data_IF_034059812984
#
_entry.id   IF_034059812984
#
_cell.length_a   1.000
_cell.length_b   1.000
_cell.length_c   1.000
_cell.angle_alpha   90.00
_cell.angle_beta   90.00
_cell.angle_gamma   90.00
#
_symmetry.space_group_name_H-M   'P 1'
#
loop_
_entity.id
_entity.type
_entity.pdbx_description
1 polymer ?
#
# COMPACT_ATOMS: atom_id res chain seq x y z
N UNK A 1 5.98 -8.94 19.70
CA UNK A 1 6.60 -8.07 18.49
C UNK A 1 6.82 -8.36 16.77
N UNK A 2 5.89 -8.15 16.42
CA UNK A 2 5.80 -8.26 15.07
C UNK A 2 6.10 -7.34 14.44
N UNK A 3 7.66 -6.66 13.75
CA UNK A 3 7.73 -5.87 12.86
C UNK A 3 7.56 -5.57 11.97
N UNK A 4 6.78 -4.71 11.91
CA UNK A 4 6.34 -4.11 10.48
C UNK A 4 8.06 -3.70 10.17
N UNK A 5 8.64 -4.45 8.98
CA UNK A 5 10.08 -3.92 8.37
C UNK A 5 9.44 -2.45 8.13
N UNK A 6 9.95 -1.50 8.10
CA UNK A 6 10.11 -0.26 7.30
C UNK A 6 10.72 -0.43 6.21
N UNK A 7 10.43 -0.46 5.23
CA UNK A 7 11.09 -1.12 4.08
C UNK A 7 11.88 -0.04 3.76
N UNK A 8 13.07 -0.51 2.99
CA UNK A 8 14.31 0.99 2.63
C UNK A 8 13.33 2.02 1.59
N UNK A 9 13.18 3.23 2.02
CA UNK A 9 12.89 3.89 0.73
C UNK A 9 14.10 3.97 -0.25
N UNK A 10 14.09 3.25 -2.08
CA UNK A 10 14.52 3.86 -2.83
C UNK A 10 14.45 4.45 -3.87
N UNK A 11 12.84 4.84 -4.00
CA UNK A 11 12.53 5.93 -4.68
C UNK A 11 11.02 6.87 -4.76
N UNK A 12 11.04 8.05 -4.63
CA UNK A 12 9.83 8.72 -4.31
C UNK A 12 9.52 8.52 -5.97
N UNK A 13 8.09 8.21 -5.86
CA UNK A 13 7.28 8.59 -7.37
C UNK A 13 6.63 9.85 -7.54
N UNK A 14 5.27 10.22 -6.43
CA UNK A 14 5.09 11.42 -6.14
C UNK A 14 4.88 11.35 -4.88
N UNK A 15 4.47 13.03 -4.31
CA UNK A 15 3.98 13.45 -2.98
C UNK A 15 3.47 15.08 -3.26
N UNK A 16 2.42 15.08 -2.56
CA UNK A 16 2.00 16.35 -2.05
C UNK A 16 1.24 16.41 -0.98
N UNK A 17 1.32 17.86 0.09
CA UNK A 17 0.68 18.19 1.42
C UNK A 17 -0.52 19.23 0.79
N UNK A 18 -0.54 19.71 -0.44
CA UNK A 18 -1.51 20.34 -1.40
C UNK A 18 -1.69 22.06 -0.86
N UNK A 19 -0.43 22.53 -0.43
CA UNK A 19 -0.06 23.71 0.15
C UNK A 19 -0.02 24.74 -0.87
N UNK A 20 -0.09 25.74 -0.63
CA UNK A 20 -0.09 26.95 -1.91
C UNK A 20 1.44 27.04 -2.01
N UNK A 21 2.12 26.62 -0.73
CA UNK A 21 3.95 26.82 -1.40
C UNK A 21 3.70 25.86 -2.48
N UNK A 22 3.19 24.73 -3.01
CA UNK A 22 3.14 23.59 -3.70
C UNK A 22 2.58 23.99 -5.18
N UNK A 23 1.95 25.69 -4.70
CA UNK A 23 1.64 25.66 -6.17
C UNK A 23 -0.05 25.63 -6.09
N UNK A 24 -0.68 25.30 -4.88
CA UNK A 24 -2.55 24.95 -5.29
C UNK A 24 -3.22 26.17 -4.38
N UNK A 25 -4.27 26.05 -5.05
CA UNK A 25 -5.17 27.41 -4.67
C UNK A 25 -6.44 26.90 -3.63
N UNK A 26 -7.12 27.39 -2.86
CA UNK A 26 -8.41 27.08 -2.27
C UNK A 26 -9.50 27.56 -3.19
N UNK A 27 -9.14 28.79 -3.81
CA UNK A 27 -10.28 29.22 -4.87
C UNK A 27 -10.65 28.30 -5.68
N UNK A 28 -10.06 27.23 -6.32
CA UNK A 28 -10.51 26.89 -7.72
C UNK A 28 -10.66 25.06 -7.34
N UNK A 29 -11.33 24.73 -8.28
CA UNK A 29 -11.25 23.02 -7.98
C UNK A 29 -10.14 22.45 -7.93
N UNK A 30 -9.45 21.23 -7.56
CA UNK A 30 -8.49 20.52 -7.35
C UNK A 30 -8.23 20.30 -8.71
N UNK A 31 -9.63 19.71 -9.87
CA UNK A 31 -9.08 19.14 -11.10
C UNK A 31 -8.62 20.47 -11.37
N UNK A 32 -7.51 20.29 -12.52
CA UNK A 32 -6.71 20.93 -13.22
C UNK A 32 -5.79 21.92 -12.51
N UNK A 33 -5.32 21.53 -11.23
CA UNK A 33 -4.49 22.35 -10.78
C UNK A 33 -3.01 20.83 -10.55
N UNK A 34 -2.17 20.94 -10.85
CA UNK A 34 -0.76 20.32 -10.64
C UNK A 34 -1.13 19.40 -11.07
N UNK A 35 -1.78 19.03 -12.37
CA UNK A 35 -1.84 17.76 -13.23
C UNK A 35 -2.93 16.65 -12.75
N UNK A 36 -3.74 17.32 -11.35
CA UNK A 36 -4.82 16.37 -11.37
C UNK A 36 -5.96 16.84 -11.74
N UNK A 37 -6.44 15.24 -12.51
CA UNK A 37 -7.21 15.38 -13.52
C UNK A 37 -8.56 14.84 -13.03
N UNK A 38 -9.87 14.70 -13.53
CA UNK A 38 -11.03 14.21 -13.06
C UNK A 38 -11.34 12.78 -14.26
N UNK A 39 -12.30 12.17 -14.13
CA UNK A 39 -12.33 11.07 -14.42
C UNK A 39 -14.32 10.43 -14.02
N UNK A 40 -15.21 11.07 -14.86
CA UNK A 40 -16.69 11.21 -14.24
C UNK A 40 -17.29 10.03 -15.35
N UNK A 41 -16.72 8.95 -15.94
CA UNK A 41 -17.20 8.17 -16.79
C UNK A 41 -17.18 8.70 -18.45
N UNK A 42 -17.91 7.99 -19.30
CA UNK A 42 -17.36 8.06 -21.07
C UNK A 42 -15.90 7.55 -21.06
N UNK A 43 -15.42 8.54 -22.32
CA UNK A 43 -14.17 8.65 -23.29
C UNK A 43 -13.30 9.45 -23.01
N UNK A 44 -13.95 10.56 -22.12
CA UNK A 44 -12.75 11.81 -21.60
C UNK A 44 -12.44 12.72 -20.21
N UNK A 45 -11.28 13.13 -20.18
CA UNK A 45 -11.21 13.12 -18.60
C UNK A 45 -11.01 14.64 -18.80
N UNK A 46 -11.46 15.02 -17.32
CA UNK A 46 -11.86 15.92 -17.20
C UNK A 46 -10.37 17.03 -16.94
N UNK A 47 -10.10 17.80 -17.52
CA UNK A 47 -8.72 18.38 -17.07
C UNK A 47 -9.13 19.71 -16.44
N UNK A 48 -10.42 20.34 -16.09
CA UNK A 48 -10.96 21.70 -15.21
C UNK A 48 -12.00 21.23 -15.26
N UNK A 49 -11.88 21.57 -13.42
CA UNK A 49 -13.77 21.62 -13.06
C UNK A 49 -13.78 22.94 -12.56
N UNK A 50 -15.01 23.70 -11.86
CA UNK A 50 -15.37 24.73 -11.24
C UNK A 50 -17.05 24.48 -10.69
N UNK A 51 -16.96 23.54 -10.11
CA UNK A 51 -18.23 23.06 -9.95
C UNK A 51 -18.60 22.48 -8.54
N UNK A 52 -16.99 22.60 -7.64
CA UNK A 52 -17.01 22.31 -6.15
C UNK A 52 -17.12 21.11 -6.07
N UNK A 53 -17.11 19.90 -6.88
CA UNK A 53 -17.09 18.63 -6.53
C UNK A 53 -15.73 17.73 -5.67
N UNK A 54 -14.58 18.83 -6.04
CA UNK A 54 -13.24 19.16 -5.75
C UNK A 54 -12.99 20.38 -5.36
N UNK A 55 -11.67 20.21 -4.74
CA UNK A 55 -11.04 21.22 -4.12
C UNK A 55 -10.20 21.06 -2.60
N UNK A 56 -9.61 22.48 -2.40
CA UNK A 56 -8.77 22.19 -1.04
C UNK A 56 -9.67 22.70 -0.05
N UNK A 57 -9.35 22.87 1.31
CA UNK A 57 -9.98 23.52 2.53
C UNK A 57 -8.96 23.39 3.48
N UNK A 58 -9.23 24.81 4.37
CA UNK A 58 -8.11 24.71 5.00
C UNK A 58 -8.60 24.14 6.60
N UNK A 59 -7.48 23.81 7.90
CA UNK A 59 -7.56 23.42 8.88
C UNK A 59 -8.69 22.81 9.23
N UNK A 60 -8.98 21.70 8.35
CA UNK A 60 -9.96 20.38 8.48
C UNK A 60 -9.18 19.31 9.31
N UNK A 61 -8.23 18.94 8.74
CA UNK A 61 -6.76 18.19 9.57
C UNK A 61 -6.18 18.87 10.41
N UNK A 62 -6.61 18.74 12.24
CA UNK A 62 -5.73 19.69 12.90
C UNK A 62 -4.50 19.96 12.26
N UNK A 63 -3.76 20.96 12.83
CA UNK A 63 -2.13 20.77 12.16
C UNK A 63 -1.49 21.00 10.72
N UNK A 64 -2.76 20.05 9.65
CA UNK A 64 -2.23 20.24 8.57
C UNK A 64 -2.23 20.90 7.32
N UNK A 65 -2.33 22.56 7.71
CA UNK A 65 -2.61 23.49 7.13
C UNK A 65 -3.55 23.01 5.79
N UNK A 66 -3.29 23.05 4.29
CA UNK A 66 -4.78 22.53 3.59
C UNK A 66 -4.56 21.55 2.82
N UNK A 67 -6.07 20.77 2.77
CA UNK A 67 -6.61 19.13 2.65
C UNK A 67 -7.30 19.52 1.10
N UNK A 68 -7.31 18.68 0.57
CA UNK A 68 -8.00 17.92 -0.50
C UNK A 68 -8.89 17.42 -0.04
N UNK A 69 -9.85 17.53 -0.82
CA UNK A 69 -11.41 16.62 -0.92
C UNK A 69 -12.31 16.49 -2.34
N UNK A 70 -12.89 15.52 -2.06
CA UNK A 70 -13.53 14.82 -3.29
C UNK A 70 -14.95 14.66 -2.64
N UNK A 71 -16.41 14.80 -3.75
CA UNK A 71 -17.45 14.78 -3.02
C UNK A 71 -17.94 16.12 -2.67
N UNK A 72 -19.10 16.53 -1.56
CA UNK A 72 -19.92 17.75 -1.32
C UNK A 72 -20.67 18.38 -2.05
N UNK A 73 -20.79 19.03 -3.17
CA UNK A 73 -21.48 19.36 -4.46
C UNK A 73 -21.24 18.20 -6.04
N UNK A 74 -22.59 17.67 -6.21
CA UNK A 74 -22.95 17.02 -7.18
C UNK A 74 -22.23 17.51 -8.63
N UNK A 75 -21.41 16.79 -9.46
CA UNK A 75 -20.55 17.48 -10.46
C UNK A 75 -20.95 17.88 -11.45
N UNK A 76 -21.08 18.63 -11.93
CA UNK A 76 -21.63 19.50 -13.45
C UNK A 76 -21.69 18.83 -14.64
N UNK A 77 -22.13 17.80 -15.17
CA UNK A 77 -22.15 16.59 -16.37
C UNK A 77 -23.23 16.83 -16.88
N UNK A 78 -23.30 17.09 -18.58
CA UNK A 78 -24.64 17.16 -19.35
C UNK A 78 -25.58 15.68 -18.96
N UNK A 79 -24.59 14.96 -18.50
CA UNK A 79 -25.00 13.24 -18.43
C UNK A 79 -25.35 13.14 -16.75
N UNK A 80 -25.55 12.07 -16.11
CA UNK A 80 -26.09 11.55 -15.09
C UNK A 80 -24.24 10.61 -14.86
N UNK A 81 -23.62 11.22 -13.46
CA UNK A 81 -22.75 10.73 -13.03
C UNK A 81 -22.70 9.54 -12.10
N UNK A 82 -21.83 8.67 -12.31
CA UNK A 82 -22.11 7.65 -11.27
C UNK A 82 -21.29 7.54 -10.29
N UNK A 83 -20.15 8.23 -10.76
CA UNK A 83 -19.02 8.24 -9.91
C UNK A 83 -18.14 9.44 -10.26
N UNK A 84 -17.42 10.40 -9.45
CA UNK A 84 -15.91 10.83 -9.64
C UNK A 84 -14.69 11.04 -9.10
N UNK A 85 -13.74 10.42 -10.13
CA UNK A 85 -12.11 10.35 -9.41
C UNK A 85 -11.07 11.25 -9.92
N UNK A 86 -10.78 11.48 -9.08
CA UNK A 86 -9.60 12.29 -8.68
C UNK A 86 -8.19 11.35 -8.78
N UNK A 87 -7.50 11.87 -9.57
CA UNK A 87 -6.07 11.16 -10.09
C UNK A 87 -4.81 12.15 -10.58
N UNK A 88 -3.75 11.33 -10.47
CA UNK A 88 -2.44 11.80 -10.73
C UNK A 88 -1.88 10.99 -11.73
N UNK A 89 -1.82 11.23 -12.91
CA UNK A 89 -1.11 10.21 -13.44
C UNK A 89 0.66 10.32 -13.57
N UNK A 90 0.93 9.09 -13.29
CA UNK A 90 2.51 8.20 -13.03
C UNK A 90 3.44 7.84 -14.11
N UNK A 91 2.87 6.22 -14.47
CA UNK A 91 3.32 5.50 -15.32
C UNK A 91 3.90 5.13 -14.27
N UNK A 92 4.58 4.24 -13.64
CA UNK A 92 4.96 2.99 -13.24
C UNK A 92 4.98 1.97 -13.66
N UNK A 93 6.33 1.13 -14.36
CA UNK A 93 6.66 0.26 -14.31
C UNK A 93 7.40 -0.66 -13.42
N UNK A 94 7.17 -1.86 -12.64
CA UNK A 94 8.25 -2.45 -11.98
C UNK A 94 9.49 -2.82 -12.51
N UNK A 95 10.66 -3.07 -11.73
CA UNK A 95 11.73 -3.53 -12.52
C UNK A 95 11.87 -5.18 -12.28
N UNK A 96 12.34 -5.54 -13.15
CA UNK A 96 12.58 -6.82 -13.76
C UNK A 96 13.04 -8.20 -12.96
N UNK A 97 13.89 -7.31 -11.78
CA UNK A 97 14.28 -8.14 -11.10
C UNK A 97 13.67 -8.41 -9.91
N UNK A 98 12.13 -8.19 -9.65
CA UNK A 98 11.20 -7.85 -8.72
C UNK A 98 12.34 -7.68 -6.93
N UNK A 99 11.65 -7.52 -6.02
CA UNK A 99 11.72 -7.26 -4.49
C UNK A 99 11.31 -5.74 -3.97
N UNK A 100 10.90 -4.98 -5.34
CA UNK A 100 10.17 -3.63 -5.00
C UNK A 100 8.46 -3.60 -4.98
N UNK A 101 8.54 -2.76 -3.71
CA UNK A 101 7.14 -2.88 -3.08
C UNK A 101 6.77 -1.05 -3.26
N UNK A 102 5.31 -0.70 -3.97
CA UNK A 102 4.91 -0.01 -4.05
C UNK A 102 4.30 0.36 -2.80
N UNK A 103 4.40 1.60 -2.11
CA UNK A 103 3.64 1.90 -0.79
C UNK A 103 2.91 3.56 -1.21
N UNK A 104 1.73 2.97 -0.86
CA UNK A 104 0.53 4.69 -1.25
C UNK A 104 0.31 4.84 0.32
N UNK A 105 1.03 5.96 0.82
CA UNK A 105 0.39 6.62 1.81
C UNK A 105 -0.77 7.54 1.86
N UNK A 106 -2.04 8.53 2.46
CA UNK A 106 -2.73 8.94 2.85
C UNK A 106 -3.52 9.66 4.07
N UNK A 107 -3.35 10.51 4.38
CA UNK A 107 -4.13 11.11 5.83
C UNK A 107 -5.66 11.35 5.18
N UNK A 108 -6.45 10.61 5.49
CA UNK A 108 -8.05 11.11 5.19
C UNK A 108 -9.24 10.63 6.20
N UNK A 109 -10.46 11.08 5.90
CA UNK A 109 -11.08 11.22 6.72
C UNK A 109 -12.52 11.04 6.40
N UNK A 110 -13.79 10.42 6.35
CA UNK A 110 -15.22 10.64 5.42
C UNK A 110 -16.37 11.70 6.32
N UNK A 111 -16.63 12.73 5.90
CA UNK A 111 -17.56 13.13 6.43
C UNK A 111 -19.02 12.93 5.96
N UNK A 112 -19.84 13.04 7.17
CA UNK A 112 -21.08 12.02 6.83
C UNK A 112 -22.05 13.25 5.98
N UNK A 113 -23.01 13.01 5.60
CA UNK A 113 -24.35 13.74 4.69
C UNK A 113 -25.23 14.24 5.35
N UNK A 114 -25.07 15.73 5.27
CA UNK A 114 -26.44 16.09 6.47
C UNK A 114 -27.82 16.42 5.38
N UNK A 115 -27.67 15.66 3.75
CA UNK A 115 -29.27 15.73 3.17
C UNK A 115 -30.22 14.32 2.98
N UNK A 116 -29.14 13.46 3.97
CA UNK A 116 -29.55 12.16 4.29
C UNK A 116 -29.85 10.68 3.34
N UNK A 117 -29.19 11.58 1.80
CA UNK A 117 -28.50 11.08 0.88
C UNK A 117 -27.02 10.20 1.08
N UNK A 118 -26.47 9.29 1.19
CA UNK A 118 -24.70 8.88 1.42
C UNK A 118 -24.33 7.97 0.22
N UNK A 119 -23.26 8.22 -0.17
CA UNK A 119 -22.56 8.01 -0.82
C UNK A 119 -21.20 7.16 -0.66
N UNK A 120 -20.45 6.40 -1.86
CA UNK A 120 -19.34 5.65 -0.89
C UNK A 120 -18.17 6.12 -1.63
N UNK A 121 -16.80 6.31 -0.86
CA UNK A 121 -15.45 6.69 -1.24
C UNK A 121 -14.55 5.64 -1.49
N UNK A 122 -13.98 5.48 -2.24
CA UNK A 122 -12.86 4.65 -2.60
C UNK A 122 -11.63 5.06 -2.97
N UNK A 123 -10.50 4.31 -2.92
CA UNK A 123 -9.13 4.29 -3.12
C UNK A 123 -9.22 3.29 -3.74
N UNK A 124 -8.64 3.76 -5.78
CA UNK A 124 -8.66 2.47 -6.37
C UNK A 124 -7.52 2.45 -7.35
N UNK A 125 -6.86 1.67 -7.84
CA UNK A 125 -5.55 1.23 -8.56
C UNK A 125 -6.04 0.67 -9.56
N UNK A 126 -5.15 1.64 -10.94
CA UNK A 126 -5.20 1.23 -11.92
C UNK A 126 -3.80 1.68 -12.88
N UNK A 127 -4.04 0.09 -13.39
CA UNK A 127 -2.44 -0.06 -14.04
C UNK A 127 -2.50 0.94 -15.05
N UNK A 128 -1.35 0.84 -16.42
CA UNK A 128 -1.00 1.55 -17.71
C UNK A 128 -2.19 1.65 -18.69
N UNK A 129 -2.69 0.30 -18.81
CA UNK A 129 -3.73 -0.19 -19.46
C UNK A 129 -4.95 0.68 -19.34
N UNK A 130 -4.87 1.03 -18.39
CA UNK A 130 -6.15 2.17 -17.87
C UNK A 130 -7.41 0.98 -17.44
N UNK A 131 -6.74 -0.47 -17.34
CA UNK A 131 -7.65 -1.69 -16.07
C UNK A 131 -7.64 -1.16 -14.45
N UNK A 132 -8.55 -1.16 -13.83
CA UNK A 132 -8.38 -1.30 -12.64
C UNK A 132 -7.93 -2.71 -12.08
N UNK A 133 -7.13 -2.29 -10.96
CA UNK A 133 -6.36 -3.39 -10.47
C UNK A 133 -7.61 -4.25 -8.82
N UNK A 134 -7.27 -2.96 -8.34
CA UNK A 134 -8.24 -3.39 -6.99
C UNK A 134 -8.99 -2.27 -6.69
N UNK A 135 -9.57 -1.91 -5.54
CA UNK A 135 -10.27 -0.91 -4.88
C UNK A 135 -10.38 -1.44 -3.64
N UNK A 136 -10.38 -0.22 -2.65
CA UNK A 136 -10.88 -0.53 -1.32
C UNK A 136 -11.55 0.59 -0.84
N UNK A 137 -12.58 0.42 -0.60
CA UNK A 137 -14.35 0.87 -0.15
C UNK A 137 -14.76 1.32 1.14
N UNK A 138 -15.63 2.56 1.12
CA UNK A 138 -15.85 2.96 2.45
C UNK A 138 -17.05 3.16 2.31
N UNK A 139 -18.16 2.72 2.60
CA UNK A 139 -19.60 2.17 2.41
C UNK A 139 -20.56 3.79 3.66
N UNK A 140 -20.52 5.23 3.08
CA UNK A 140 -20.91 6.00 4.39
C UNK A 140 -22.00 5.31 4.44
N UNK A 141 -23.17 4.82 3.97
CA UNK A 141 -24.55 4.09 4.43
C UNK A 141 -24.05 3.31 5.84
N UNK A 142 -23.24 2.02 5.73
CA UNK A 142 -22.98 1.53 6.31
C UNK A 142 -22.05 1.05 7.69
N UNK A 143 -21.08 2.33 6.69
CA UNK A 143 -20.35 2.47 7.90
C UNK A 143 -19.10 0.89 7.17
N UNK A 144 -18.87 0.20 6.58
CA UNK A 144 -18.39 -0.87 6.21
C UNK A 144 -17.32 -0.49 5.53
N UNK A 145 -16.02 -1.04 5.53
CA UNK A 145 -14.94 -0.97 4.86
C UNK A 145 -14.89 -2.76 4.15
N UNK A 146 -14.80 -1.96 2.47
CA UNK A 146 -14.64 -3.49 1.76
C UNK A 146 -13.45 -3.30 0.66
N UNK A 147 -13.30 -4.36 0.07
CA UNK A 147 -12.59 -4.05 -1.07
C UNK A 147 -13.04 -4.79 -2.56
N UNK A 148 -12.69 -4.63 -3.43
CA UNK A 148 -13.33 -5.28 -4.61
C UNK A 148 -12.22 -5.59 -5.66
N UNK A 149 -11.93 -6.96 -6.20
CA UNK A 149 -11.00 -7.30 -7.65
C UNK A 149 -11.22 -6.75 -8.61
N UNK A 150 -10.68 -7.07 -9.53
CA UNK A 150 -10.80 -7.47 -10.89
C UNK A 150 -11.41 -8.55 -11.22
N UNK A 151 -12.20 -8.92 -10.64
CA UNK A 151 -13.02 -10.79 -11.18
C UNK A 151 -14.43 -10.06 -11.35
N UNK A 152 -14.88 -8.94 -11.26
CA UNK A 152 -15.91 -8.29 -11.45
C UNK A 152 -17.37 -8.62 -10.52
N UNK A 153 -16.84 -9.49 -9.47
CA UNK A 153 -17.66 -9.80 -7.94
C UNK A 153 -18.13 -8.66 -7.26
N UNK A 154 -19.26 -8.93 -6.61
CA UNK A 154 -19.88 -7.83 -5.61
C UNK A 154 -18.53 -7.11 -4.49
N UNK A 155 -18.57 -5.85 -3.58
CA UNK A 155 -17.79 -5.68 -2.55
C UNK A 155 -17.65 -6.48 -1.82
N UNK A 156 -16.29 -7.19 -1.40
CA UNK A 156 -15.87 -8.28 -0.23
C UNK A 156 -15.94 -7.59 1.17
N UNK A 157 -16.43 -7.66 1.88
CA UNK A 157 -16.29 -7.24 3.48
C UNK A 157 -14.92 -7.26 4.02
N UNK A 158 -14.02 -6.65 4.56
CA UNK A 158 -12.90 -6.69 5.21
C UNK A 158 -13.36 -7.12 6.69
N UNK A 159 -14.68 -6.97 7.38
CA UNK A 159 -14.58 -7.11 8.30
C UNK A 159 -14.47 -5.78 9.31
N UNK A 160 -14.42 -4.52 9.20
CA UNK A 160 -13.68 -3.69 9.54
C UNK A 160 -14.56 -2.43 9.22
N UNK A 161 -14.98 -1.66 9.96
CA UNK A 161 -16.10 -0.15 9.87
C UNK A 161 -15.10 0.67 10.21
N UNK A 162 -15.70 2.11 9.37
CA UNK A 162 -15.05 3.39 9.83
C UNK A 162 -15.85 4.25 10.56
N UNK A 163 -15.61 5.59 11.42
CA UNK A 163 -15.81 6.25 11.86
C UNK A 163 -15.80 7.49 11.23
N UNK A 164 -17.12 8.49 10.73
CA UNK A 164 -17.17 9.91 10.33
C UNK A 164 -16.31 10.67 10.91
N UNK A 165 -15.77 11.70 10.47
CA UNK A 165 -15.30 12.88 11.11
C UNK A 165 -13.95 12.20 12.27
N UNK A 166 -13.65 11.06 11.81
CA UNK A 166 -12.01 10.59 11.93
C UNK A 166 -11.49 10.45 11.04
N UNK A 167 -9.86 10.64 11.69
CA UNK A 167 -9.04 10.30 10.13
C UNK A 167 -7.92 9.63 10.68
N UNK A 168 -7.64 9.27 9.41
CA UNK A 168 -6.69 7.77 9.26
C UNK A 168 -5.70 7.93 8.47
N UNK A 169 -4.47 7.22 9.00
CA UNK A 169 -3.51 7.55 8.24
C UNK A 169 -3.41 5.81 7.03
N UNK A 170 -4.64 6.03 5.95
CA UNK A 170 -4.09 4.76 5.12
C UNK A 170 -2.65 4.77 4.79
N UNK A 171 -2.63 3.23 5.00
CA UNK A 171 -1.45 2.89 3.74
C UNK A 171 -1.91 1.67 2.95
N UNK A 172 -1.52 1.72 2.03
CA UNK A 172 -1.57 0.48 0.95
C UNK A 172 -0.41 0.09 0.29
N UNK A 173 0.13 -1.05 0.66
CA UNK A 173 1.47 -1.71 -0.17
C UNK A 173 0.95 -2.71 -0.97
N UNK A 174 1.42 -2.57 -2.12
CA UNK A 174 1.85 -3.61 -3.42
C UNK A 174 2.82 -3.84 -4.22
N UNK A 175 2.68 -5.23 -3.94
CA UNK A 175 4.22 -6.31 -4.15
C UNK A 175 3.34 -6.85 -5.69
N UNK A 176 3.86 -6.23 -6.66
CA UNK A 176 3.73 -6.36 -8.15
C UNK A 176 3.81 -7.48 -8.93
N UNK A 177 4.98 -8.09 -8.32
CA UNK A 177 6.16 -9.28 -8.55
C UNK A 177 5.25 -10.02 -7.76
N UNK A 178 5.26 -10.30 -6.82
CA UNK A 178 4.28 -11.60 -5.86
C UNK A 178 2.99 -11.52 -5.85
N UNK A 179 2.13 -10.48 -7.07
CA UNK A 179 0.48 -10.35 -7.22
C UNK A 179 0.29 -10.12 -5.90
N UNK A 180 0.64 -9.58 -4.61
CA UNK A 180 0.13 -9.04 -3.80
C UNK A 180 -0.55 -7.71 -2.92
N UNK A 181 -1.52 -7.58 -2.68
CA UNK A 181 -1.16 -6.16 -1.88
C UNK A 181 -1.65 -6.47 -0.33
N UNK A 182 -1.44 -5.27 0.37
CA UNK A 182 -2.20 -5.13 2.05
C UNK A 182 -2.62 -3.94 2.11
N UNK A 183 -3.82 -3.54 3.00
CA UNK A 183 -3.87 -2.25 3.47
C UNK A 183 -4.08 -2.16 5.01
N UNK A 184 -3.68 -0.95 5.38
CA UNK A 184 -3.64 -0.77 6.70
C UNK A 184 -4.95 1.07 6.84
N UNK A 185 -5.26 0.69 7.95
CA UNK A 185 -6.04 2.68 8.47
C UNK A 185 -5.52 2.37 10.05
N UNK A 186 -4.30 3.31 9.81
CA UNK A 186 -3.43 3.41 10.82
C UNK A 186 -2.60 2.37 11.27
N UNK A 187 -2.69 1.82 12.55
CA UNK A 187 -1.93 0.35 12.82
C UNK A 187 -2.92 -1.02 12.35
N UNK A 188 -3.67 -0.70 11.75
CA UNK A 188 -4.96 -2.16 11.80
C UNK A 188 -5.13 -2.42 10.57
N UNK A 189 -4.46 -3.60 10.48
CA UNK A 189 -4.44 -4.34 9.12
C UNK A 189 -5.95 -4.83 8.48
N UNK A 190 -6.68 -4.47 7.85
CA UNK A 190 -7.69 -4.12 7.38
C UNK A 190 -7.83 -5.27 5.55
N UNK A 191 -6.75 -5.49 5.11
CA UNK A 191 -6.40 -6.78 4.01
C UNK A 191 -4.98 -6.94 4.09
N UNK A 192 -5.17 -8.20 4.24
CA UNK A 192 -3.47 -8.95 4.26
C UNK A 192 -3.51 -9.76 2.64
N UNK A 193 -2.60 -9.99 2.14
CA UNK A 193 -1.58 -10.62 0.74
C UNK A 193 -2.68 -10.82 -0.44
N UNK A 194 -3.65 -9.93 -0.58
CA UNK A 194 -4.59 -10.10 -1.96
C UNK A 194 -4.36 -10.14 -3.39
N UNK A 195 -4.75 -10.76 -4.00
CA UNK A 195 -4.31 -10.53 -5.79
C UNK A 195 -4.59 -8.96 -5.58
N UNK A 196 -3.34 -8.43 -6.48
CA UNK A 196 -2.97 -7.38 -7.38
C UNK A 196 -4.09 -7.57 -8.45
N UNK A 197 -3.92 -8.56 -9.33
CA UNK A 197 -5.14 -9.13 -10.64
C UNK A 197 -5.00 -10.42 -9.91
N UNK A 198 -6.44 -11.06 -10.36
CA UNK A 198 -7.00 -12.28 -10.41
C UNK A 198 -7.15 -12.65 -12.27
N UNK A 199 -7.30 -11.30 -12.89
CA UNK A 199 -7.29 -11.48 -14.56
C UNK A 199 -6.68 -11.99 -15.55
N UNK A 200 -4.70 -11.65 -14.80
CA UNK A 200 -3.27 -11.30 -15.26
C UNK A 200 -3.51 -10.21 -16.05
N UNK A 201 -3.82 -9.38 -15.53
CA UNK A 201 -3.99 -7.77 -16.07
C UNK A 201 -2.41 -7.35 -16.09
N UNK A 202 -1.68 -6.40 -16.79
CA UNK A 202 -0.59 -5.94 -16.55
C UNK A 202 -0.57 -5.28 -15.14
N UNK A 203 0.27 -6.06 -14.08
CA UNK A 203 0.80 -5.72 -12.96
C UNK A 203 1.71 -4.34 -13.17
N UNK A 204 1.20 -2.84 -13.07
CA UNK A 204 2.12 -1.94 -13.34
C UNK A 204 1.39 -1.12 -12.45
N UNK A 205 1.76 0.33 -12.86
CA UNK A 205 1.38 1.39 -11.86
C UNK A 205 1.19 2.70 -13.22
N UNK A 206 -0.39 3.19 -13.12
CA UNK A 206 -0.63 4.20 -14.20
C UNK A 206 -0.94 5.15 -13.11
N UNK A 207 -2.17 4.85 -11.87
CA UNK A 207 -2.48 5.98 -10.87
C UNK A 207 -2.86 5.25 -9.63
N UNK A 208 -3.35 6.18 -8.67
CA UNK A 208 -4.21 5.76 -7.02
C UNK A 208 -5.16 6.97 -7.29
N UNK A 209 -6.58 6.72 -7.52
CA UNK A 209 -7.45 7.81 -7.29
C UNK A 209 -7.94 7.89 -6.14
N UNK A 210 -8.22 8.96 -5.82
CA UNK A 210 -9.76 9.57 -4.80
C UNK A 210 -11.18 9.32 -5.44
N UNK A 211 -11.78 7.89 -5.57
CA UNK A 211 -13.25 7.96 -5.94
C UNK A 211 -14.37 8.32 -4.88
N UNK A 212 -15.14 9.41 -5.67
CA UNK A 212 -16.39 9.04 -5.28
C UNK A 212 -17.54 8.28 -5.99
N UNK A 213 -17.75 7.15 -4.85
CA UNK A 213 -18.75 6.69 -6.15
C UNK A 213 -20.68 7.10 -5.31
N UNK A 214 -21.23 7.61 -6.34
CA UNK A 214 -22.64 8.29 -5.80
C UNK A 214 -23.44 7.19 -5.83
N UNK A 215 -24.43 7.03 -4.87
CA UNK A 215 -25.16 6.10 -5.01
C UNK A 215 -26.07 6.65 -5.76
N UNK A 216 -27.14 7.76 -5.73
CA UNK A 216 -28.30 8.19 -5.70
C UNK A 216 -28.03 9.09 -7.14
N UNK A 217 -27.41 9.26 -8.82
CA UNK A 217 -26.78 10.09 -9.42
C UNK A 217 -27.75 11.41 -9.65
N UNK A 218 -28.78 11.04 -9.52
CA UNK A 218 -30.51 12.12 -9.48
C UNK A 218 -29.57 13.51 -8.01
N UNK A 219 -29.70 12.62 -6.59
CA UNK A 219 -29.52 13.63 -5.61
C UNK A 219 -28.66 12.46 -4.87
N UNK A 220 -27.47 12.86 -5.59
CA UNK A 220 -26.20 12.86 -4.34
C UNK A 220 -26.08 13.23 -3.10
N UNK A 221 -25.03 12.53 -2.34
CA UNK A 221 -25.02 13.16 -0.77
C UNK A 221 -24.33 14.40 -0.86
N UNK A 222 -24.04 15.08 0.21
CA UNK A 222 -23.32 16.11 0.53
C UNK A 222 -21.90 15.53 1.56
N UNK A 223 -21.92 14.50 1.33
CA UNK A 223 -20.25 13.74 1.88
C UNK A 223 -19.56 14.19 1.51
N UNK A 224 -18.44 14.20 1.56
CA UNK A 224 -16.84 14.24 1.41
C UNK A 224 -16.08 13.50 1.94
N UNK A 225 -14.92 12.84 0.62
CA UNK A 225 -13.80 12.69 1.71
C UNK A 225 -12.51 13.60 1.32
N UNK A 226 -12.36 13.72 2.77
CA UNK A 226 -10.98 14.97 3.00
C UNK A 226 -9.84 14.10 2.81
N UNK A 227 -8.62 14.79 2.29
CA UNK A 227 -7.39 13.38 2.25
C UNK A 227 -6.47 14.48 1.93
N UNK A 228 -5.08 14.29 2.56
CA UNK A 228 -4.13 14.82 2.62
C UNK A 228 -2.60 14.16 2.77
N UNK A 229 -1.19 14.62 2.49
CA UNK A 229 0.27 14.20 2.65
C UNK A 229 -0.06 12.78 1.50
N UNK A 230 -0.83 13.01 0.48
CA UNK A 230 -0.93 11.89 -0.68
C UNK A 230 0.76 11.57 -1.29
N UNK A 231 1.22 10.34 -0.56
CA UNK A 231 2.43 10.05 -1.28
C UNK A 231 2.70 8.58 -1.42
N UNK A 232 2.94 8.10 -3.07
CA UNK A 232 3.20 7.41 -3.48
C UNK A 232 4.84 7.18 -3.50
N UNK A 233 5.56 6.17 -3.11
CA UNK A 233 6.97 5.33 -3.15
C UNK A 233 7.10 4.00 -3.49
N UNK A 234 8.70 3.73 -3.89
CA UNK A 234 8.89 2.06 -4.02
C UNK A 234 9.99 2.22 -2.89
N UNK A 235 9.61 1.05 -2.19
CA UNK A 235 10.22 0.68 -0.90
C UNK A 235 11.01 -0.98 -1.67
N UNK A 236 12.54 -1.01 -1.07
CA UNK A 236 12.96 -2.38 -0.73
C UNK A 236 12.51 -3.18 0.03
N UNK A 237 11.35 -4.20 0.28
CA UNK A 237 11.31 -5.03 0.81
C UNK A 237 12.37 -5.33 1.27
N UNK A 238 13.36 -5.09 2.30
CA UNK A 238 14.59 -5.76 2.84
C UNK A 238 14.57 -7.11 2.77
N UNK A 239 14.74 -8.38 2.59
CA UNK A 239 14.57 -9.66 2.80
C UNK A 239 15.27 -9.50 4.63
N UNK A 240 14.27 -10.34 5.05
CA UNK A 240 14.45 -9.76 6.79
C UNK A 240 16.16 -10.57 7.03
N UNK A 241 16.86 -9.78 7.57
CA UNK A 241 18.07 -10.57 7.65
C UNK A 241 18.06 -12.11 8.16
N UNK A 242 18.86 -12.79 7.73
CA UNK A 242 18.52 -14.11 8.12
C UNK A 242 19.30 -14.60 8.89
N UNK A 243 18.53 -15.67 10.28
CA UNK A 243 18.77 -15.43 11.74
C UNK A 243 19.34 -16.52 11.93
N UNK A 244 20.02 -16.67 12.73
CA UNK A 244 21.09 -18.02 13.47
C UNK A 244 20.27 -18.26 14.71
N UNK A 245 19.76 -19.32 15.34
CA UNK A 245 18.98 -19.91 16.47
C UNK A 245 19.68 -20.82 17.14
N UNK A 246 20.60 -21.05 17.65
CA UNK A 246 21.09 -21.88 18.84
C UNK A 246 20.15 -22.87 18.90
N UNK A 247 20.26 -24.10 19.13
CA UNK A 247 19.54 -24.76 19.51
C UNK A 247 20.14 -25.75 20.82
N UNK A 248 21.48 -25.92 20.66
CA UNK A 248 22.08 -26.53 21.75
C UNK A 248 22.92 -27.62 21.21
N UNK A 249 23.41 -28.39 22.26
CA UNK A 249 24.48 -29.59 22.11
C UNK A 249 23.70 -30.81 21.36
N UNK A 250 24.06 -31.43 20.86
CA UNK A 250 23.80 -33.02 20.80
C UNK A 250 24.83 -34.17 21.88
N UNK A 251 23.79 -35.02 21.74
CA UNK A 251 24.80 -36.12 22.75
C UNK A 251 25.85 -36.58 22.63
N UNK A 252 26.21 -36.56 21.42
CA UNK A 252 27.77 -36.59 20.84
C UNK A 252 28.85 -35.64 20.52
N UNK A 253 28.02 -34.32 20.70
CA UNK A 253 28.95 -32.98 21.09
C UNK A 253 28.53 -32.15 20.12
N UNK A 254 28.34 -32.40 19.02
CA UNK A 254 27.49 -32.07 17.79
C UNK A 254 27.12 -30.75 18.53
N UNK A 255 26.68 -29.34 17.79
CA UNK A 255 26.29 -28.41 18.26
C UNK A 255 25.02 -27.87 16.91
N UNK A 256 23.98 -27.69 17.52
CA UNK A 256 22.63 -27.66 16.33
C UNK A 256 22.22 -26.26 16.55
N UNK A 257 22.07 -25.51 14.70
CA UNK A 257 21.63 -23.94 14.75
C UNK A 257 20.81 -23.96 13.65
N UNK A 258 19.57 -23.51 13.79
CA UNK A 258 18.87 -23.71 12.93
C UNK A 258 18.52 -22.09 12.39
N UNK A 259 18.86 -22.21 10.73
CA UNK A 259 18.66 -20.97 9.82
C UNK A 259 17.12 -21.22 9.64
N UNK A 260 17.22 -19.29 9.52
CA UNK A 260 16.15 -19.09 8.94
C UNK A 260 16.00 -17.55 8.03
N UNK A 261 15.25 -17.95 6.98
CA UNK A 261 15.33 -16.50 6.19
C UNK A 261 14.67 -16.98 4.90
N UNK A 262 14.51 -16.33 3.85
CA UNK A 262 13.46 -16.43 2.80
C UNK A 262 13.76 -17.54 2.74
N UNK A 263 12.16 -18.54 1.78
CA UNK A 263 11.88 -19.13 1.55
C UNK A 263 12.38 -19.72 -0.05
N UNK A 264 12.82 -21.07 -0.51
CA UNK A 264 13.88 -21.34 -1.46
C UNK A 264 14.91 -20.49 -1.65
N UNK A 265 15.36 -20.04 -0.49
CA UNK A 265 16.49 -18.98 -0.70
C UNK A 265 18.18 -20.19 -0.39
N UNK A 266 18.98 -19.65 -1.21
CA UNK A 266 19.78 -20.55 -0.62
C UNK A 266 21.39 -19.72 -0.02
N UNK A 267 21.56 -20.06 0.74
CA UNK A 267 23.11 -19.17 1.80
C UNK A 267 24.20 -19.80 2.09
N UNK A 268 25.34 -19.43 2.17
CA UNK A 268 26.43 -19.73 3.08
C UNK A 268 27.08 -19.50 4.22
N UNK A 269 26.99 -20.47 4.58
CA UNK A 269 27.42 -20.57 6.26
C UNK A 269 28.95 -20.15 6.32
N UNK A 270 29.81 -19.30 7.17
CA UNK A 270 30.57 -19.13 7.89
C UNK A 270 30.70 -19.37 8.99
N UNK A 271 32.02 -19.79 9.29
CA UNK A 271 31.83 -19.73 10.72
C UNK A 271 33.71 -19.07 11.47
N UNK A 272 33.81 -18.72 12.48
CA UNK A 272 35.16 -17.96 12.95
C UNK A 272 35.57 -18.65 14.04
N UNK A 273 36.23 -18.29 14.69
CA UNK A 273 36.89 -18.03 16.24
C UNK A 273 37.19 -17.44 17.04
N UNK A 274 37.44 -15.76 15.83
CA UNK A 274 37.74 -15.00 16.81
C UNK A 274 37.25 -13.35 16.05
N UNK A 275 36.19 -13.99 15.51
CA UNK A 275 35.25 -12.91 14.48
C UNK A 275 35.94 -11.88 13.24
N UNK A 276 37.43 -12.28 13.37
CA UNK A 276 38.47 -11.70 12.05
C UNK A 276 38.52 -12.57 11.06
N UNK A 277 38.38 -13.89 11.32
CA UNK A 277 38.83 -14.82 10.54
C UNK A 277 37.67 -15.73 10.11
N UNK A 278 36.94 -15.39 8.65
CA UNK A 278 35.63 -16.38 8.54
C UNK A 278 36.30 -16.90 7.65
N UNK A 279 36.11 -18.57 7.79
CA UNK A 279 36.05 -19.91 7.20
C UNK A 279 34.74 -20.80 6.99
N UNK A 280 34.24 -20.84 5.51
CA UNK A 280 33.11 -21.63 5.10
C UNK A 280 33.04 -22.77 5.45
N UNK A 281 31.90 -22.92 6.86
CA UNK A 281 31.33 -23.96 6.92
C UNK A 281 30.57 -24.90 6.12
N UNK A 282 29.76 -24.08 5.58
CA UNK A 282 28.77 -25.06 4.52
C UNK A 282 28.40 -24.01 3.12
N UNK A 283 28.92 -24.36 2.34
CA UNK A 283 29.05 -23.50 0.98
C UNK A 283 27.66 -23.24 0.39
N UNK A 284 26.78 -24.10 0.47
CA UNK A 284 25.22 -24.25 0.12
C UNK A 284 24.45 -24.62 1.09
N UNK A 285 23.67 -23.98 1.32
CA UNK A 285 22.15 -24.40 2.25
C UNK A 285 20.90 -23.75 1.68
N UNK A 286 20.20 -24.22 1.26
CA UNK A 286 18.97 -24.35 0.27
C UNK A 286 17.55 -24.88 1.52
N UNK A 287 17.05 -23.97 1.83
CA UNK A 287 16.10 -23.13 3.05
C UNK A 287 14.26 -23.72 3.10
N UNK A 288 14.90 -24.18 1.37
CA UNK A 288 13.71 -24.89 1.20
C UNK A 288 12.09 -24.15 0.89
N UNK A 289 11.25 -24.86 0.86
CA UNK A 289 9.89 -23.89 0.84
C UNK A 289 9.68 -23.65 2.40
N UNK A 290 10.26 -24.02 3.33
CA UNK A 290 9.77 -23.49 4.68
C UNK A 290 10.53 -22.02 5.34
N UNK A 291 11.83 -21.99 4.63
CA UNK A 291 12.97 -20.82 5.02
C UNK A 291 13.39 -21.52 6.45
N UNK A 292 13.62 -22.52 6.54
CA UNK A 292 14.12 -22.55 7.64
C UNK A 292 14.93 -24.59 7.86
N UNK A 293 15.90 -24.44 8.21
CA UNK A 293 16.69 -25.59 8.21
C UNK A 293 17.77 -25.54 9.38
N UNK A 294 17.52 -26.80 10.09
CA UNK A 294 18.45 -27.09 11.38
C UNK A 294 19.96 -28.01 10.34
N UNK A 295 21.07 -27.27 10.95
CA UNK A 295 22.42 -27.56 10.38
C UNK A 295 23.33 -28.26 11.78
N UNK A 296 23.97 -29.24 11.91
CA UNK A 296 24.63 -29.71 12.76
C UNK A 296 26.36 -29.43 12.75
N UNK A 297 26.88 -28.76 13.23
CA UNK A 297 28.49 -28.58 13.46
C UNK A 297 28.69 -29.70 14.33
N UNK A 298 29.29 -30.90 13.35
CA UNK A 298 29.83 -31.95 13.68
C UNK A 298 31.50 -31.84 14.27
N UNK A 299 32.12 -30.72 13.81
CA UNK A 299 33.60 -30.58 14.19
C UNK A 299 33.62 -30.37 15.42
N UNK A 300 33.04 -30.59 16.33
CA UNK A 300 33.20 -30.20 18.17
C UNK A 300 34.31 -30.97 19.23
N UNK A 301 35.21 -30.74 18.88
CA UNK A 301 36.34 -31.20 20.17
C UNK A 301 36.06 -30.40 21.32
N UNK A 302 35.06 -30.36 22.04
CA UNK A 302 34.70 -29.92 23.68
C UNK A 302 35.25 -28.62 24.02
N UNK A 303 35.99 -27.50 23.26
CA UNK A 303 36.42 -26.44 24.06
C UNK A 303 36.75 -25.43 22.50
N UNK A 304 36.35 -25.31 21.65
CA UNK A 304 36.56 -24.29 20.48
C UNK A 304 35.65 -23.21 20.33
N UNK A 305 35.74 -21.96 21.03
CA UNK A 305 35.07 -21.39 20.37
C UNK A 305 34.20 -20.83 19.33
N UNK A 306 33.35 -20.31 18.76
CA UNK A 306 32.81 -20.74 17.22
C UNK A 306 31.85 -19.81 17.49
N UNK A 307 31.59 -19.01 16.44
CA UNK A 307 31.43 -17.84 15.95
C UNK A 307 30.54 -18.34 14.28
N UNK A 308 29.28 -17.75 13.97
CA UNK A 308 28.11 -18.31 12.78
C UNK A 308 27.86 -17.08 12.17
N UNK A 309 27.61 -16.80 10.73
CA UNK A 309 27.33 -16.07 10.32
C UNK A 309 26.45 -16.36 8.81
N UNK A 310 25.34 -16.02 8.55
CA UNK A 310 25.10 -16.31 7.47
C UNK A 310 25.42 -15.71 6.11
N UNK A 311 26.11 -15.53 5.00
CA UNK A 311 25.82 -14.96 3.80
C UNK A 311 25.12 -15.38 1.90
#
# INVERSE_FOLDING_TARGET
>A
MNGQSDGKLTRLLYETSFEEEEGYSTEADLIGQNGWIGFAGGDVFLEMSNDGSSGLLADFLESEGQQAYIGFVKPEQETSVEFLSLLQPLGFEPAERGGELVRFTVAMGILDSTNGERDNFRWSIYNTEGFRLFSLDFDNETKAISYALDDAEPLQASGFEFDNETFYNLRIDIDFDANKWSAWASDVLLVEGLPVSTQNLKRDLSDIDAVWAIFKPEAPGDNFMVFDNYRIEVIEDSPSPPTLLPLGHLPNGGFVIRLQGEPNSIYQLESSSDLSEWQVAQNKIDLGATGSIDWVDDSGGSNSRKFYRLK
#
